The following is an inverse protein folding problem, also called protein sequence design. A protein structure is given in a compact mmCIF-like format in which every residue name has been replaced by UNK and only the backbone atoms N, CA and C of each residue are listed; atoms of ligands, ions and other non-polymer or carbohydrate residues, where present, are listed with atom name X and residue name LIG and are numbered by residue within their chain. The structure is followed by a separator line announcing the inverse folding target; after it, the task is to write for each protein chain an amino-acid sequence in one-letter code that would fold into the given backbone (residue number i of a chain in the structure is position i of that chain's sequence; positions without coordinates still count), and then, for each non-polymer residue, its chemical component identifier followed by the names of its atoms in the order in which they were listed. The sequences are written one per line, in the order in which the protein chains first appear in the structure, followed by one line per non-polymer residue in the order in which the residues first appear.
data_IF_895296948339
#
_entry.id   IF_895296948339
#
_cell.length_a   1.000
_cell.length_b   1.000
_cell.length_c   1.000
_cell.angle_alpha   90.00
_cell.angle_beta   90.00
_cell.angle_gamma   90.00
#
_symmetry.space_group_name_H-M   'P 1'
#
loop_
_entity.id
_entity.type
_entity.pdbx_description
1 polymer ?
#
# COMPACT_ATOMS: atom_id res chain seq x y z
N UNK A 1 -11.29 -5.96 16.04
CA UNK A 1 -10.76 -4.48 16.41
C UNK A 1 -9.49 -3.72 16.67
N UNK A 2 -8.78 -3.29 15.90
CA UNK A 2 -7.49 -2.60 16.15
C UNK A 2 -7.98 -1.12 16.99
N UNK A 3 -6.86 -0.98 17.48
CA UNK A 3 -7.03 0.61 18.18
C UNK A 3 -6.99 1.53 17.51
N UNK A 4 -7.45 2.33 17.46
CA UNK A 4 -7.63 3.59 16.61
C UNK A 4 -7.00 4.55 17.65
N UNK A 5 -6.26 5.64 16.77
CA UNK A 5 -5.50 6.61 16.97
C UNK A 5 -6.25 8.04 15.79
N UNK A 6 -6.66 8.39 17.01
CA UNK A 6 -7.03 10.07 16.53
C UNK A 6 -5.97 11.12 16.23
N UNK A 7 -5.59 11.43 15.32
CA UNK A 7 -4.78 12.88 15.03
C UNK A 7 -5.60 13.72 14.70
N UNK A 8 -6.52 13.75 14.85
CA UNK A 8 -7.45 14.79 13.83
C UNK A 8 -7.22 16.34 14.65
N UNK A 9 -6.63 17.49 14.30
CA UNK A 9 -6.51 18.93 14.62
C UNK A 9 -5.25 18.61 15.32
N UNK A 10 -3.80 18.07 15.41
CA UNK A 10 -3.01 17.76 16.16
C UNK A 10 -2.11 18.90 15.30
N UNK A 11 -1.12 19.25 16.11
CA UNK A 11 0.09 19.69 15.43
C UNK A 11 1.05 18.64 15.07
N UNK A 12 2.04 18.38 14.06
CA UNK A 12 2.24 17.10 13.71
C UNK A 12 3.99 16.72 14.82
N UNK A 13 4.09 17.17 15.77
CA UNK A 13 5.12 16.98 16.84
C UNK A 13 3.82 16.27 17.83
N UNK A 14 2.80 16.68 17.94
CA UNK A 14 2.08 15.97 18.74
C UNK A 14 1.38 15.01 18.61
N UNK A 15 1.13 14.69 16.53
CA UNK A 15 0.75 13.68 16.17
C UNK A 15 1.59 12.40 16.37
N UNK A 16 3.15 12.94 16.18
CA UNK A 16 4.03 12.10 16.44
C UNK A 16 4.14 11.69 17.53
N UNK A 17 4.33 12.38 18.92
CA UNK A 17 4.14 11.46 20.20
C UNK A 17 3.36 10.74 21.14
N UNK A 18 2.00 11.29 20.00
CA UNK A 18 0.87 10.45 20.33
C UNK A 18 1.15 8.75 19.56
N UNK A 19 1.34 9.06 18.80
CA UNK A 19 0.95 7.60 17.75
C UNK A 19 2.59 6.84 18.23
N UNK A 20 3.59 7.60 18.39
CA UNK A 20 4.47 6.95 19.42
C UNK A 20 4.12 6.12 20.80
N UNK A 21 3.14 6.90 21.88
CA UNK A 21 2.93 6.26 22.80
C UNK A 21 2.21 5.42 22.41
N UNK A 22 1.00 4.96 21.47
CA UNK A 22 -0.23 4.31 21.23
C UNK A 22 0.90 3.17 20.77
N UNK A 23 2.05 3.07 19.83
CA UNK A 23 2.49 1.95 19.47
C UNK A 23 3.33 1.05 20.15
N UNK A 24 4.17 2.08 21.22
CA UNK A 24 5.02 1.53 22.75
C UNK A 24 3.78 0.24 23.03
N UNK A 25 2.41 0.33 23.31
CA UNK A 25 1.80 -0.21 24.10
C UNK A 25 1.00 -0.84 23.19
N UNK A 26 1.13 -1.55 21.81
CA UNK A 26 1.29 -2.28 21.05
C UNK A 26 2.03 -3.31 20.69
N UNK A 27 0.81 -4.75 20.94
CA UNK A 27 1.58 -5.94 20.81
C UNK A 27 1.70 -5.97 19.14
N UNK A 28 3.06 -7.17 19.49
CA UNK A 28 3.82 -7.54 18.14
C UNK A 28 3.60 -7.68 17.03
N UNK A 29 1.91 -8.13 17.29
CA UNK A 29 1.07 -8.75 15.70
C UNK A 29 -0.03 -7.94 15.59
N UNK A 30 -0.14 -6.63 16.08
CA UNK A 30 -1.58 -5.90 16.14
C UNK A 30 -1.33 -4.68 15.50
N UNK A 31 -2.22 -3.76 15.20
CA UNK A 31 -2.04 -2.91 14.19
C UNK A 31 -3.10 -1.79 15.17
N UNK A 32 -2.16 -0.53 14.72
CA UNK A 32 -3.30 0.49 14.81
C UNK A 32 -4.10 1.19 13.67
N UNK A 33 -5.42 1.22 13.95
CA UNK A 33 -6.05 2.33 12.70
C UNK A 33 -5.94 3.54 13.06
N UNK A 34 -4.57 4.68 12.32
CA UNK A 34 -4.41 5.69 12.48
C UNK A 34 -5.55 6.51 11.42
N UNK A 35 -5.94 7.91 12.49
CA UNK A 35 -6.28 8.82 11.25
C UNK A 35 -5.80 10.51 11.98
N UNK A 36 -5.93 10.98 10.91
CA UNK A 36 -4.93 12.40 10.98
C UNK A 36 -5.67 13.60 9.87
N UNK A 37 -5.25 14.68 10.08
CA UNK A 37 -5.33 16.01 9.26
C UNK A 37 -4.68 16.32 8.92
N UNK A 38 -3.80 17.05 7.97
CA UNK A 38 -3.35 17.80 7.32
C UNK A 38 -2.35 17.17 6.68
N UNK A 39 -0.73 17.21 6.59
CA UNK A 39 0.18 16.49 5.73
C UNK A 39 0.44 15.49 6.43
N UNK A 40 0.02 13.92 6.08
CA UNK A 40 0.36 12.76 6.51
C UNK A 40 1.89 12.79 6.76
N UNK A 41 2.66 13.03 5.44
CA UNK A 41 4.23 12.60 5.11
C UNK A 41 5.29 12.98 6.46
N UNK A 42 4.50 14.50 7.20
CA UNK A 42 5.14 14.99 7.89
C UNK A 42 5.10 14.07 9.24
N UNK A 43 4.13 13.58 9.68
CA UNK A 43 3.59 12.74 10.80
C UNK A 43 4.59 11.09 10.69
N UNK A 44 4.53 11.01 9.44
CA UNK A 44 4.54 9.53 9.24
C UNK A 44 6.71 9.56 9.22
N UNK A 45 6.88 10.21 8.50
CA UNK A 45 8.23 10.75 8.21
C UNK A 45 8.84 10.95 9.58
N UNK A 46 8.07 11.44 10.63
CA UNK A 46 8.88 11.90 11.96
C UNK A 46 8.61 10.52 12.97
N UNK A 47 7.53 9.52 12.19
CA UNK A 47 7.74 8.55 13.38
C UNK A 47 8.41 7.71 12.71
N UNK A 48 9.53 7.61 11.39
CA UNK A 48 10.04 7.04 10.98
C UNK A 48 11.47 7.23 11.38
N UNK A 49 11.66 8.03 11.75
CA UNK A 49 13.43 8.51 12.25
C UNK A 49 13.18 7.95 13.58
N UNK A 50 11.93 7.50 14.53
CA UNK A 50 12.30 7.02 15.53
C UNK A 50 12.20 5.49 15.96
N UNK A 51 11.87 4.70 14.52
CA UNK A 51 10.71 3.30 14.59
C UNK A 51 11.16 2.65 13.36
N UNK A 52 12.37 3.40 12.57
CA UNK A 52 12.49 2.57 11.38
C UNK A 52 12.62 0.99 11.37
N UNK A 53 12.07 -0.06 10.25
CA UNK A 53 11.87 -1.08 10.35
C UNK A 53 10.96 -1.69 11.21
N UNK A 54 10.75 -0.67 12.27
CA UNK A 54 9.65 -1.52 13.18
C UNK A 54 8.02 -1.86 12.57
N UNK A 55 7.46 -1.22 11.60
CA UNK A 55 6.30 -1.23 11.48
C UNK A 55 6.36 -1.17 9.30
N UNK A 56 5.04 -1.67 9.49
CA UNK A 56 4.42 -1.06 7.85
C UNK A 56 3.48 0.13 8.04
N UNK A 57 3.41 1.42 6.81
CA UNK A 57 2.36 1.80 6.80
C UNK A 57 1.68 1.52 5.63
N UNK A 58 0.31 1.03 6.30
CA UNK A 58 -0.36 0.94 4.91
C UNK A 58 -1.49 1.58 4.78
N UNK A 59 -1.33 3.15 3.92
CA UNK A 59 -2.73 4.05 3.71
C UNK A 59 -3.80 3.12 3.43
N UNK A 60 -4.95 3.78 3.86
CA UNK A 60 -6.28 3.43 3.41
C UNK A 60 -6.97 4.26 2.47
N UNK A 61 -6.96 5.61 2.97
CA UNK A 61 -7.48 6.50 2.05
C UNK A 61 -5.97 7.87 2.60
N UNK A 62 -5.75 8.97 1.53
CA UNK A 62 -5.49 10.28 1.53
C UNK A 62 -5.53 11.12 0.40
N UNK A 63 -6.62 12.50 1.63
CA UNK A 63 -6.95 13.27 0.63
C UNK A 63 -6.02 14.45 1.30
N UNK A 64 -6.63 15.87 0.69
CA UNK A 64 -6.16 16.72 1.02
C UNK A 64 -7.18 17.20 2.02
N UNK A 65 -5.80 17.41 3.06
CA UNK A 65 -6.01 17.72 4.59
C UNK A 65 -6.83 16.72 5.51
N UNK A 66 -6.89 15.47 5.27
CA UNK A 66 -7.74 13.69 5.70
C UNK A 66 -6.85 12.80 5.06
N UNK A 67 -6.38 12.03 6.28
CA UNK A 67 -5.95 10.92 6.05
C UNK A 67 -5.91 9.61 7.28
N UNK A 68 -6.00 8.90 6.79
CA UNK A 68 -6.24 7.62 7.22
C UNK A 68 -5.57 6.28 6.80
N UNK A 69 -4.95 5.58 7.61
CA UNK A 69 -3.98 3.90 7.18
C UNK A 69 -4.01 3.09 8.41
N UNK A 70 -3.14 1.95 8.50
CA UNK A 70 -3.12 1.03 9.40
C UNK A 70 -1.42 1.33 9.83
N UNK A 71 -1.07 1.13 10.89
CA UNK A 71 0.07 1.37 11.28
C UNK A 71 0.63 -0.33 11.15
N UNK A 72 0.72 -1.02 11.11
CA UNK A 72 1.28 -2.39 11.36
C UNK A 72 2.76 -3.05 12.02
N UNK A 73 2.54 -3.19 13.44
CA UNK A 73 3.79 -3.63 14.51
C UNK A 73 4.31 -4.73 13.40
N UNK A 74 5.87 -4.53 13.26
CA UNK A 74 6.79 -5.74 12.68
C UNK A 74 7.38 -6.26 13.97
N UNK A 75 7.81 -7.36 13.75
CA UNK A 75 8.77 -8.57 14.50
C UNK A 75 9.85 -8.33 14.56
N UNK A 76 10.24 -7.77 13.25
CA UNK A 76 11.90 -7.85 12.90
C UNK A 76 12.53 -6.12 12.79
N UNK A 77 13.28 -5.80 13.21
CA UNK A 77 14.06 -4.52 13.03
C UNK A 77 14.82 -3.91 11.45
N UNK A 78 14.33 -5.52 10.74
CA UNK A 78 14.92 -5.45 9.29
C UNK A 78 13.55 -4.87 8.37
N UNK A 79 14.29 -3.70 7.95
CA UNK A 79 12.85 -3.55 6.26
C UNK A 79 13.44 -3.68 5.44
N UNK A 80 13.33 -4.69 4.22
CA UNK A 80 13.71 -4.93 2.91
C UNK A 80 12.79 -4.56 2.07
N UNK A 81 13.00 -4.34 0.50
CA UNK A 81 11.78 -3.88 -0.41
C UNK A 81 10.50 -5.26 -0.29
N UNK A 82 11.56 -6.03 -0.15
CA UNK A 82 10.40 -7.64 -0.21
C UNK A 82 9.46 -7.28 0.82
N UNK A 83 9.69 -7.23 2.19
CA UNK A 83 9.06 -7.24 3.20
C UNK A 83 7.67 -6.28 3.34
N UNK A 84 8.33 -4.69 2.81
CA UNK A 84 7.54 -4.03 2.31
C UNK A 84 6.63 -4.24 1.39
N UNK A 85 7.17 -4.58 0.49
CA UNK A 85 5.83 -5.39 -0.69
C UNK A 85 4.76 -6.13 -0.66
N UNK A 86 5.67 -6.96 -0.23
CA UNK A 86 4.81 -8.16 0.25
C UNK A 86 3.62 -7.58 1.39
N UNK A 87 3.55 -6.66 2.10
CA UNK A 87 2.96 -6.63 3.39
C UNK A 87 1.80 -6.01 2.76
N UNK A 88 2.42 -4.96 1.67
CA UNK A 88 1.20 -4.16 0.41
C UNK A 88 0.37 -5.17 -0.02
N UNK A 89 0.60 -5.99 -0.69
CA UNK A 89 -0.01 -7.08 -1.54
C UNK A 89 -1.11 -7.40 -0.91
N UNK A 90 -0.48 -7.81 0.73
CA UNK A 90 -1.30 -8.71 1.51
C UNK A 90 -2.63 -7.86 1.97
N UNK A 91 -1.90 -6.60 1.70
CA UNK A 91 -3.05 -5.64 2.64
C UNK A 91 -4.28 -5.13 1.45
N UNK A 92 -3.67 -4.86 0.30
CA UNK A 92 -4.63 -4.73 -1.06
C UNK A 92 -5.54 -6.23 -1.03
N UNK A 93 -4.84 -7.47 -0.82
CA UNK A 93 -5.80 -8.87 -0.77
C UNK A 93 -6.99 -7.89 0.41
N UNK A 94 -6.43 -7.63 1.45
CA UNK A 94 -7.61 -8.02 2.62
C UNK A 94 -8.69 -6.50 2.28
N UNK A 95 -7.90 -5.67 1.61
CA UNK A 95 -8.99 -4.28 1.51
C UNK A 95 -10.13 -4.97 0.17
N UNK A 96 -9.73 -5.91 -0.79
CA UNK A 96 -10.56 -6.52 -1.97
C UNK A 96 -11.35 -7.44 -0.82
N UNK A 97 -11.39 -8.20 -0.26
CA UNK A 97 -11.94 -9.05 0.70
C UNK A 97 -13.25 -8.56 1.55
N UNK A 98 -12.95 -7.50 1.84
CA UNK A 98 -13.60 -6.58 3.06
C UNK A 98 -14.66 -5.98 1.94
N UNK A 99 -14.22 -4.72 1.00
CA UNK A 99 -15.11 -4.82 0.11
C UNK A 99 -16.31 -5.43 -1.01
N UNK A 100 -15.65 -6.85 -1.29
CA UNK A 100 -16.52 -7.82 -1.62
C UNK A 100 -17.77 -8.35 -0.62
N UNK A 101 -17.06 -8.54 0.57
CA UNK A 101 -18.05 -9.19 1.45
C UNK A 101 -19.10 -7.81 1.95
N UNK A 102 -18.64 -6.81 1.75
CA UNK A 102 -19.49 -6.19 2.60
C UNK A 102 -20.49 -5.45 0.93
N UNK A 103 -20.11 -5.46 -0.06
CA UNK A 103 -21.05 -5.60 -1.06
C UNK A 103 -22.21 -7.03 -0.73
N UNK A 104 -21.44 -7.83 -0.69
CA UNK A 104 -22.39 -9.25 -0.72
C UNK A 104 -23.46 -9.04 0.43
N UNK A 105 -22.90 -8.38 1.49
CA UNK A 105 -23.87 -8.22 2.70
C UNK A 105 -24.76 -7.18 2.33
N UNK A 106 -24.91 -6.45 1.62
CA UNK A 106 -25.82 -5.48 1.02
C UNK A 106 -25.96 -4.47 1.56
N UNK A 107 -24.58 -3.84 2.00
CA UNK A 107 -24.41 -2.53 2.42
C UNK A 107 -23.49 -1.80 1.32
N UNK A 108 -24.56 -1.09 0.43
CA UNK A 108 -23.70 -0.53 -0.90
C UNK A 108 -23.14 0.55 -0.57
N UNK A 109 -23.39 1.04 0.68
CA UNK A 109 -23.08 2.38 0.76
C UNK A 109 -21.03 2.24 1.48
N UNK A 110 -20.92 1.40 2.51
CA UNK A 110 -19.70 1.29 2.69
C UNK A 110 -19.01 0.22 1.79
N UNK A 111 -19.43 -0.52 1.02
CA UNK A 111 -18.84 -1.54 0.29
C UNK A 111 -18.23 -0.64 -1.32
N UNK A 112 -19.16 0.64 -1.86
CA UNK A 112 -18.71 1.10 -2.52
C UNK A 112 -17.17 2.24 -2.03
N UNK A 113 -17.11 2.47 -0.83
CA UNK A 113 -15.99 3.54 -0.25
C UNK A 113 -15.03 2.24 -0.04
N UNK A 114 -15.39 1.30 0.34
CA UNK A 114 -14.11 0.02 0.44
C UNK A 114 -13.58 -0.37 -0.92
N UNK A 115 -14.14 -0.79 -1.69
CA UNK A 115 -13.96 -0.72 -2.99
C UNK A 115 -12.77 0.21 -4.09
N UNK A 116 -13.27 1.82 -4.08
CA UNK A 116 -12.85 2.52 -4.20
C UNK A 116 -11.58 3.02 -3.51
N UNK A 117 -11.56 2.38 -2.45
CA UNK A 117 -9.88 2.59 -1.64
C UNK A 117 -9.52 1.37 -1.71
N UNK A 118 -9.77 0.34 -2.24
CA UNK A 118 -9.11 -1.06 -3.17
C UNK A 118 -8.41 -0.53 -3.90
N UNK A 119 -9.10 -0.31 -5.20
CA UNK A 119 -8.34 0.26 -6.36
C UNK A 119 -7.39 1.48 -6.47
N UNK A 120 -7.79 2.84 -5.48
CA UNK A 120 -6.82 3.36 -5.09
C UNK A 120 -5.49 2.89 -4.35
N UNK A 121 -6.12 1.87 -3.79
CA UNK A 121 -4.37 1.18 -3.01
C UNK A 121 -3.54 0.59 -4.26
N UNK A 122 -4.11 0.17 -5.14
CA UNK A 122 -3.38 -0.78 -6.47
C UNK A 122 -2.83 0.39 -7.12
N UNK A 123 -3.50 1.52 -7.17
CA UNK A 123 -2.72 2.68 -8.34
C UNK A 123 -1.46 3.30 -7.09
N UNK A 124 -1.61 3.19 -6.23
CA UNK A 124 -0.59 3.85 -4.99
C UNK A 124 0.82 2.87 -5.29
N UNK A 125 0.26 1.05 -5.22
CA UNK A 125 0.98 0.42 -5.32
C UNK A 125 2.19 0.20 -6.31
N UNK A 126 1.21 0.26 -7.43
CA UNK A 126 1.93 0.43 -8.68
C UNK A 126 3.01 1.74 -8.95
N UNK A 127 2.39 2.98 -8.67
CA UNK A 127 2.81 3.99 -8.24
C UNK A 127 4.41 3.64 -7.28
N UNK A 128 4.51 3.32 -6.46
CA UNK A 128 5.25 3.24 -6.11
C UNK A 128 6.54 2.21 -6.59
N UNK A 129 6.15 1.56 -7.32
CA UNK A 129 7.24 0.32 -7.86
C UNK A 129 7.25 1.36 -9.36
N UNK A 130 6.72 2.07 -10.60
CA UNK A 130 6.97 2.67 -11.39
C UNK A 130 7.89 3.85 -11.39
N UNK A 131 7.80 4.74 -10.12
CA UNK A 131 7.88 6.16 -9.53
C UNK A 131 9.15 6.05 -8.88
N UNK A 132 9.29 4.90 -7.91
CA UNK A 132 10.31 4.82 -6.73
C UNK A 132 11.49 3.11 -7.48
N UNK A 133 10.64 2.28 -7.31
CA UNK A 133 11.24 0.75 -7.08
C UNK A 133 11.88 0.81 -8.67
N UNK A 134 11.51 0.98 -9.73
CA UNK A 134 11.64 0.76 -11.16
C UNK A 134 12.93 1.54 -12.28
N UNK A 135 12.94 2.87 -11.43
CA UNK A 135 13.90 3.74 -11.67
C UNK A 135 15.16 3.25 -10.90
N UNK A 136 15.25 3.15 -9.74
CA UNK A 136 16.38 2.77 -8.64
C UNK A 136 16.89 1.65 -9.20
N UNK A 137 15.76 -0.03 -9.64
CA UNK A 137 16.36 -0.89 -10.21
C UNK A 137 17.30 -0.79 -11.80
N UNK A 138 16.80 0.18 -12.86
CA UNK A 138 17.27 0.33 -14.06
C UNK A 138 18.09 1.12 -13.74
N UNK A 139 18.22 2.12 -12.37
CA UNK A 139 20.04 2.92 -12.45
C UNK A 139 20.63 1.93 -11.99
N UNK A 140 20.68 0.88 -11.35
CA UNK A 140 21.49 0.00 -10.78
C UNK A 140 22.06 -1.21 -11.65
N UNK A 141 21.44 -1.47 -12.61
CA UNK A 141 21.24 -2.32 -13.37
C UNK A 141 21.92 -2.26 -14.79
N UNK A 142 21.39 -0.95 -14.93
CA UNK A 142 21.68 -0.36 -16.41
C UNK A 142 20.38 -1.31 -17.43
N UNK A 143 19.25 -1.96 -17.06
CA UNK A 143 18.04 -2.20 -17.74
C UNK A 143 17.05 -1.61 -18.11
N UNK A 144 17.08 -0.66 -18.87
CA UNK A 144 16.35 0.67 -18.64
C UNK A 144 15.39 -0.03 -19.81
N UNK A 145 15.67 -0.77 -20.78
CA UNK A 145 15.07 -1.09 -22.50
C UNK A 145 14.67 -2.34 -22.47
N UNK A 146 14.42 -2.84 -21.60
CA UNK A 146 13.82 -4.25 -21.24
C UNK A 146 14.38 -5.05 -20.14
N UNK A 147 14.00 -6.59 -19.84
CA UNK A 147 14.30 -6.81 -18.40
C UNK A 147 12.88 -7.05 -17.46
N UNK A 148 13.38 -7.29 -15.69
CA UNK A 148 12.12 -7.43 -14.98
C UNK A 148 11.24 -6.36 -15.03
N UNK A 149 11.35 -5.40 -14.87
CA UNK A 149 10.33 -3.78 -14.71
C UNK A 149 9.71 -3.47 -16.05
N UNK A 150 10.32 -3.57 -17.52
CA UNK A 150 9.56 -4.11 -18.23
C UNK A 150 8.18 -4.36 -18.22
N UNK A 151 8.29 -5.70 -18.06
CA UNK A 151 7.40 -6.50 -18.27
C UNK A 151 6.45 -6.37 -17.05
N UNK A 152 7.07 -5.87 -15.63
CA UNK A 152 5.47 -5.46 -14.99
C UNK A 152 5.07 -4.23 -15.04
N UNK A 153 5.66 -3.07 -15.79
CA UNK A 153 4.54 -2.23 -16.14
C UNK A 153 3.89 -2.45 -17.89
N UNK A 154 4.30 -3.49 -18.07
CA UNK A 154 3.24 -3.78 -18.94
C UNK A 154 1.91 -4.60 -18.70
N UNK A 155 2.54 -5.10 -16.96
CA UNK A 155 1.36 -6.13 -16.67
C UNK A 155 0.74 -5.20 -15.66
N UNK A 156 1.22 -4.15 -15.18
CA UNK A 156 0.45 -2.89 -14.60
C UNK A 156 -0.65 -2.39 -15.48
N UNK A 157 -0.43 -2.15 -17.00
CA UNK A 157 -1.31 -1.77 -18.01
C UNK A 157 -2.86 -2.72 -18.11
N UNK A 158 -2.42 -3.61 -18.33
CA UNK A 158 -2.90 -4.70 -18.26
C UNK A 158 -4.23 -4.84 -17.06
N UNK A 159 -3.71 -5.19 -15.83
CA UNK A 159 -4.30 -4.91 -14.07
C UNK A 159 -5.55 -3.45 -14.51
N UNK A 160 -4.69 -2.57 -14.81
CA UNK A 160 -5.22 -0.90 -14.81
C UNK A 160 -6.61 -1.02 -15.60
N UNK A 161 -6.42 -1.65 -16.57
CA UNK A 161 -7.42 -2.27 -17.22
C UNK A 161 -8.47 -2.81 -16.84
N UNK A 162 -8.54 -3.47 -16.10
CA UNK A 162 -9.74 -4.70 -15.11
C UNK A 162 -9.91 -3.26 -14.32
N UNK A 163 -9.16 -2.64 -13.54
CA UNK A 163 -9.84 -1.84 -12.40
C UNK A 163 -10.66 -0.85 -13.02
N UNK A 164 -10.23 -0.10 -14.20
CA UNK A 164 -10.63 0.86 -14.66
C UNK A 164 -12.38 0.36 -14.76
N UNK A 165 -12.26 -0.62 -15.99
CA UNK A 165 -13.93 -1.34 -15.83
C UNK A 165 -14.66 -1.66 -14.05
N UNK A 166 -13.99 -1.99 -13.32
CA UNK A 166 -14.70 -2.35 -12.34
C UNK A 166 -15.02 -0.60 -11.72
N UNK A 167 -14.15 0.07 -11.83
CA UNK A 167 -14.75 1.65 -11.44
C UNK A 167 -15.84 2.24 -11.90
N UNK A 168 -15.83 1.70 -13.17
CA UNK A 168 -17.18 2.12 -14.08
C UNK A 168 -18.26 1.40 -13.42
N UNK A 169 -18.73 0.08 -13.39
CA UNK A 169 -19.19 -1.13 -12.92
C UNK A 169 -20.15 -0.38 -11.74
N UNK A 170 -18.93 0.16 -10.85
CA UNK A 170 -18.91 0.56 -9.31
C UNK A 170 -19.72 2.04 -9.36
N UNK A 171 -19.76 2.73 -10.30
CA UNK A 171 -20.53 3.83 -10.77
C UNK A 171 -21.96 3.34 -11.05
N UNK A 172 -21.98 2.63 -11.95
CA UNK A 172 -23.27 1.84 -12.21
C UNK A 172 -23.88 1.08 -10.98
N UNK A 173 -23.53 0.72 -10.16
CA UNK A 173 -23.82 0.14 -8.96
C UNK A 173 -24.14 -1.39 -9.62
N UNK A 174 -23.34 -1.78 -10.67
CA UNK A 174 -23.46 -3.03 -11.51
C UNK A 174 -22.57 -3.93 -10.30
N UNK A 175 -22.76 -4.78 -9.25
CA UNK A 175 -21.97 -5.17 -8.46
C UNK A 175 -21.44 -6.69 -8.86
N UNK A 176 -22.65 -7.50 -9.48
CA UNK A 176 -22.49 -8.41 -10.00
C UNK A 176 -21.43 -8.60 -11.34
N UNK A 177 -21.28 -7.13 -11.67
CA UNK A 177 -20.31 -7.15 -13.45
C UNK A 177 -18.27 -6.89 -12.69
N UNK A 178 -19.05 -6.61 -10.83
CA UNK A 178 -17.21 -6.27 -10.29
C UNK A 178 -17.05 -7.22 -9.96
N UNK A 179 -17.79 -8.35 -9.47
CA UNK A 179 -17.64 -10.10 -9.27
C UNK A 179 -17.16 -10.68 -10.35
N UNK A 180 -17.61 -10.14 -11.36
CA UNK A 180 -16.85 -11.34 -12.81
C UNK A 180 -15.33 -10.74 -13.19
N UNK A 181 -15.41 -9.15 -13.08
CA UNK A 181 -14.58 -8.34 -13.30
C UNK A 181 -13.30 -8.76 -12.39
N UNK A 182 -13.24 -8.95 -11.29
CA UNK A 182 -12.46 -9.33 -10.31
C UNK A 182 -11.65 -10.97 -10.48
N UNK A 183 -12.06 -11.55 -11.01
CA UNK A 183 -11.85 -13.00 -10.89
C UNK A 183 -10.84 -13.30 -11.90
N UNK A 184 -11.22 -12.32 -13.23
CA UNK A 184 -9.54 -11.89 -13.96
C UNK A 184 -8.95 -10.87 -13.28
N UNK A 185 -9.02 -10.39 -12.71
CA UNK A 185 -8.12 -9.46 -12.00
C UNK A 185 -7.31 -10.34 -10.97
N UNK A 186 -7.50 -11.02 -9.84
CA UNK A 186 -6.97 -11.70 -8.95
C UNK A 186 -6.10 -12.68 -9.73
N UNK A 187 -6.71 -13.19 -10.89
CA UNK A 187 -6.17 -14.35 -11.92
C UNK A 187 -4.58 -13.26 -11.98
N UNK A 188 -4.53 -12.20 -12.82
CA UNK A 188 -3.71 -11.22 -13.12
C UNK A 188 -2.74 -11.09 -12.08
N UNK A 189 -3.47 -10.60 -10.98
CA UNK A 189 -2.51 -9.98 -9.78
C UNK A 189 -1.97 -11.21 -8.87
N UNK A 190 -2.22 -12.52 -8.83
CA UNK A 190 -1.67 -13.25 -8.28
C UNK A 190 -0.18 -13.73 -9.31
N UNK A 191 -0.71 -14.06 -10.68
CA UNK A 191 0.43 -14.32 -11.51
C UNK A 191 1.51 -12.90 -11.73
N UNK A 192 1.27 -11.67 -11.60
CA UNK A 192 2.26 -10.44 -11.30
C UNK A 192 3.05 -10.70 -10.09
N UNK A 193 2.32 -10.54 -9.00
CA UNK A 193 2.80 -11.04 -7.32
C UNK A 193 3.62 -11.68 -7.22
N UNK A 194 3.55 -13.00 -7.40
CA UNK A 194 4.48 -13.99 -7.57
C UNK A 194 5.32 -13.79 -8.52
N UNK A 195 5.82 -13.06 -9.86
CA UNK A 195 7.13 -12.77 -10.49
C UNK A 195 7.80 -11.60 -9.23
N UNK A 196 7.31 -10.87 -8.88
CA UNK A 196 7.58 -9.58 -8.18
C UNK A 196 8.53 -10.19 -6.90
N UNK A 197 7.85 -11.02 -6.16
CA UNK A 197 8.31 -11.65 -4.72
C UNK A 197 9.23 -12.75 -4.82
N UNK A 198 9.15 -13.15 -6.01
CA UNK A 198 10.45 -14.24 -6.57
C UNK A 198 11.39 -13.85 -6.87
N UNK A 199 11.01 -12.39 -7.74
CA UNK A 199 12.05 -12.41 -8.70
C UNK A 199 12.74 -10.81 -8.19
N UNK A 200 11.77 -9.86 -8.93
CA UNK A 200 12.52 -8.44 -8.60
C UNK A 200 12.41 -8.07 -7.90
N UNK A 201 11.69 -7.74 -6.65
CA UNK A 201 12.12 -7.40 -5.20
C UNK A 201 13.41 -8.38 -4.40
N UNK A 202 13.42 -9.20 -4.37
CA UNK A 202 14.56 -9.67 -4.23
C UNK A 202 16.26 -9.60 -4.88
N UNK A 203 15.79 -9.43 -6.23
CA UNK A 203 16.88 -8.44 -7.03
C UNK A 203 16.97 -6.92 -6.74
N UNK A 204 15.91 -6.50 -6.43
CA UNK A 204 16.06 -5.17 -5.75
C UNK A 204 16.84 -4.89 -3.93
N UNK A 205 16.95 -5.50 -3.81
CA UNK A 205 17.32 -5.74 -2.26
C UNK A 205 19.03 -6.31 -2.43
N UNK A 206 19.28 -6.71 -3.35
CA UNK A 206 20.36 -7.04 -3.80
C UNK A 206 21.10 -5.99 -4.80
N UNK A 207 20.88 -5.15 -4.92
CA UNK A 207 21.12 -3.99 -5.94
C UNK A 207 21.26 -2.83 -5.59
N UNK A 208 20.35 -2.43 -4.76
CA UNK A 208 20.46 -1.25 -4.02
C UNK A 208 21.35 -0.90 -2.71
N UNK A 209 21.75 -2.19 -2.22
CA UNK A 209 22.56 -2.08 -1.06
C UNK A 209 22.40 -0.63 -0.33
N UNK A 210 23.71 0.05 -0.18
CA UNK A 210 23.76 1.30 0.47
C UNK A 210 22.48 2.50 0.67
N UNK A 211 21.59 2.25 -0.46
CA UNK A 211 20.30 3.16 -0.62
C UNK A 211 18.98 2.54 -0.50
N UNK A 212 19.30 1.45 -0.45
CA UNK A 212 18.60 0.44 0.19
C UNK A 212 17.29 1.03 1.37
N UNK A 213 17.82 1.71 2.13
CA UNK A 213 16.77 1.86 3.73
C UNK A 213 16.32 3.31 3.07
N UNK A 214 17.00 4.56 2.49
CA UNK A 214 16.65 5.71 1.92
C UNK A 214 15.52 5.43 0.71
N UNK A 215 15.92 4.38 -0.20
CA UNK A 215 14.26 3.98 -1.07
C UNK A 215 13.48 3.22 -0.27
N UNK A 216 13.57 2.63 0.36
CA UNK A 216 12.19 1.65 1.29
C UNK A 216 11.43 3.06 2.16
N UNK A 217 12.36 4.13 2.51
CA UNK A 217 11.51 5.25 3.59
C UNK A 217 10.68 5.96 2.39
N UNK A 218 11.39 6.41 0.83
CA UNK A 218 10.55 6.73 0.45
C UNK A 218 9.07 6.00 -0.23
N UNK A 219 9.47 4.60 -0.28
CA UNK A 219 7.98 3.82 -0.85
C UNK A 219 7.48 4.04 0.33
N UNK A 220 7.61 3.93 1.67
CA UNK A 220 6.27 3.63 2.57
C UNK A 220 5.76 5.16 2.63
N UNK A 221 6.35 6.48 2.22
CA UNK A 221 5.85 7.19 2.49
C UNK A 221 4.94 8.01 0.83
N UNK A 222 5.22 7.34 -0.09
CA UNK A 222 4.71 7.63 -1.49
C UNK A 222 2.78 7.24 -1.68
N UNK A 223 2.49 8.13 -1.66
CA UNK A 223 0.63 7.89 -2.54
C UNK A 223 0.78 8.67 -3.75
N UNK A 224 -0.33 8.76 -3.98
CA UNK A 224 -0.31 9.45 -5.48
C UNK A 224 -1.48 10.51 -4.80
#
# INVERSE_FOLDING_TARGET
MGTIVDLIGKTDEQAVTELTAAFKNLGGKDQLHVKGSGDYRAVISGFQNSHWGQFDWLPIRVETGAWSGYLAAKSSSFASIVQIMESQHKHCDTMYVEAENTLNGGNETEGKVLMEAFIWNMEVHFGREEQILFPAFEDKTGMTGGGPTHVMRAEHEQIRGVLKEMKESLKEGDYQRIFDQAETMLILIQQHNSKEEQILYPMLDQHLGEDLEQIAKEVQLFVL
#
